data_IF_228588658262
#
_entry.id   IF_228588658262
#
_cell.length_a   1.000
_cell.length_b   1.000
_cell.length_c   1.000
_cell.angle_alpha   90.00
_cell.angle_beta   90.00
_cell.angle_gamma   90.00
#
_symmetry.space_group_name_H-M   'P 1'
#
loop_
_entity.id
_entity.type
_entity.pdbx_description
1 polymer ?
#
# COMPACT_ATOMS: atom_id res chain seq x y z
N UNK A 1 12.51 6.02 12.00
CA UNK A 1 12.21 6.08 10.48
C UNK A 1 11.06 6.61 9.60
N UNK A 2 9.90 7.22 10.60
CA UNK A 2 9.44 8.29 9.86
C UNK A 2 9.12 9.38 11.36
N UNK A 3 9.46 10.69 11.06
CA UNK A 3 9.91 11.42 11.96
C UNK A 3 8.21 12.18 12.18
N UNK A 4 6.90 12.04 11.33
CA UNK A 4 5.54 13.19 11.15
C UNK A 4 4.84 12.51 10.18
N UNK A 5 3.56 12.41 10.85
CA UNK A 5 2.56 11.89 10.69
C UNK A 5 2.51 12.01 9.14
N UNK A 6 2.79 13.05 8.48
CA UNK A 6 2.68 12.97 6.97
C UNK A 6 3.37 12.24 6.06
N UNK A 7 4.88 11.67 6.66
CA UNK A 7 5.54 10.27 6.17
C UNK A 7 4.92 9.05 6.20
N UNK A 8 4.46 9.62 7.55
CA UNK A 8 3.24 7.56 7.86
C UNK A 8 1.88 7.55 6.81
N UNK A 9 1.47 8.91 6.69
CA UNK A 9 0.37 8.90 6.00
C UNK A 9 0.53 8.03 4.25
N UNK A 10 1.67 9.28 3.77
CA UNK A 10 2.55 8.85 2.66
C UNK A 10 2.64 7.25 2.31
N UNK A 11 3.42 6.98 3.03
CA UNK A 11 3.66 5.66 3.44
C UNK A 11 2.24 4.79 3.05
N UNK A 12 1.34 4.76 3.44
CA UNK A 12 0.03 3.94 3.94
C UNK A 12 -0.68 4.16 2.64
N UNK A 13 -0.47 5.13 2.09
CA UNK A 13 -1.47 5.37 0.36
C UNK A 13 -0.26 4.79 -0.63
N UNK A 14 1.12 4.61 -0.43
CA UNK A 14 1.72 3.70 -1.29
C UNK A 14 1.46 2.26 -0.79
N UNK A 15 1.39 1.84 0.23
CA UNK A 15 0.93 0.32 0.89
C UNK A 15 -0.20 0.04 0.59
N UNK A 16 -1.35 1.10 0.90
CA UNK A 16 -2.80 0.10 0.33
C UNK A 16 -2.76 0.36 -1.06
N UNK A 17 -2.40 1.36 -1.87
CA UNK A 17 -2.81 1.32 -3.34
C UNK A 17 -2.03 0.07 -3.62
N UNK A 18 -0.95 -0.74 -3.36
CA UNK A 18 -0.61 -2.07 -3.84
C UNK A 18 -1.38 -3.18 -2.96
N UNK A 19 -1.77 -3.07 -1.59
CA UNK A 19 -2.93 -3.98 -1.17
C UNK A 19 -4.20 -4.19 -1.91
N UNK A 20 -4.33 -3.08 -1.79
CA UNK A 20 -5.97 -2.59 -2.58
C UNK A 20 -6.11 -1.72 -3.48
N UNK A 21 -6.16 -2.50 -4.96
CA UNK A 21 -6.17 -2.13 -6.03
C UNK A 21 -7.68 -1.25 -6.43
N UNK A 22 -8.19 -1.15 -5.19
CA UNK A 22 -9.95 -0.21 -5.55
C UNK A 22 -9.63 1.09 -4.96
N UNK A 23 -11.04 1.96 -6.48
CA UNK A 23 -10.45 3.00 -6.63
C UNK A 23 -10.99 3.51 -5.40
N UNK A 24 -9.97 4.78 -4.58
CA UNK A 24 -10.80 5.48 -3.45
C UNK A 24 -12.44 5.86 -3.94
N UNK A 25 -13.21 5.66 -3.06
CA UNK A 25 -14.78 5.97 -2.90
C UNK A 25 -15.29 7.17 -2.82
N UNK A 26 -14.00 8.22 -2.17
CA UNK A 26 -14.21 9.58 -2.16
C UNK A 26 -13.05 10.45 -2.93
N UNK A 27 -13.37 11.08 -3.99
CA UNK A 27 -11.72 11.75 -4.60
C UNK A 27 -11.27 12.48 -3.81
N UNK A 28 -9.61 12.63 -3.84
CA UNK A 28 -9.14 13.42 -2.86
C UNK A 28 -9.16 14.64 -3.66
N UNK A 29 -9.31 15.47 -2.52
CA UNK A 29 -9.26 17.03 -2.91
C UNK A 29 -7.96 17.23 -3.26
N UNK A 30 -8.19 17.87 -4.54
CA UNK A 30 -7.23 18.94 -5.75
C UNK A 30 -6.04 19.73 -4.73
N UNK A 31 -6.53 20.15 -3.49
CA UNK A 31 -5.09 19.90 -2.64
C UNK A 31 -3.69 19.36 -2.52
N UNK A 32 -4.49 17.65 -2.32
CA UNK A 32 -3.87 16.91 -2.26
C UNK A 32 -3.03 15.97 -3.54
N UNK A 33 -2.95 16.87 -4.69
CA UNK A 33 -2.54 16.89 -5.78
C UNK A 33 -0.70 17.10 -5.82
N UNK A 34 -0.46 15.50 -5.59
CA UNK A 34 0.83 14.87 -5.07
C UNK A 34 2.03 16.41 -5.61
N UNK A 35 2.68 16.81 -4.43
CA UNK A 35 3.65 17.85 -4.61
C UNK A 35 4.67 16.83 -3.68
N UNK A 36 5.04 15.68 -4.53
CA UNK A 36 5.73 14.57 -3.58
C UNK A 36 7.61 15.13 -3.92
N UNK A 37 8.24 15.83 -4.05
CA UNK A 37 9.89 15.71 -4.43
C UNK A 37 10.28 15.11 -3.15
N UNK A 38 9.94 15.41 -1.87
CA UNK A 38 10.65 14.77 -0.86
C UNK A 38 10.64 13.82 -0.10
N UNK A 39 8.87 13.82 0.25
CA UNK A 39 8.76 12.37 0.77
C UNK A 39 8.41 11.13 0.14
N UNK A 40 8.80 11.40 -1.75
CA UNK A 40 8.14 10.48 -1.94
C UNK A 40 8.85 8.93 -2.15
N UNK A 41 10.17 8.70 -0.94
CA UNK A 41 10.77 8.13 -0.81
C UNK A 41 9.93 6.51 0.15
N UNK A 42 9.38 7.73 0.96
CA UNK A 42 8.21 6.99 1.63
C UNK A 42 7.33 6.00 0.84
N UNK A 43 6.54 7.03 0.18
CA UNK A 43 5.62 6.73 -1.15
C UNK A 43 6.35 5.38 -2.06
N UNK A 44 6.96 5.13 -2.40
CA UNK A 44 7.42 4.48 -2.75
C UNK A 44 8.07 3.14 -2.49
N UNK A 45 9.06 3.17 -0.66
CA UNK A 45 8.67 2.16 -0.11
C UNK A 45 7.41 1.61 1.15
N UNK A 46 6.70 2.10 0.76
CA UNK A 46 5.05 1.90 1.07
C UNK A 46 4.84 1.13 -0.14
N UNK A 47 4.83 1.20 -0.95
CA UNK A 47 4.66 0.32 -2.48
C UNK A 47 5.41 -0.72 -2.11
N UNK A 48 6.39 -1.14 -2.38
CA UNK A 48 7.29 -2.24 -2.09
C UNK A 48 6.72 -3.26 -1.04
N UNK A 49 6.70 -2.38 0.39
CA UNK A 49 6.12 -3.26 1.29
C UNK A 49 4.97 -3.71 1.33
N UNK A 50 4.13 -3.02 0.11
CA UNK A 50 2.74 -3.78 0.00
C UNK A 50 2.79 -4.63 -0.80
N UNK A 51 3.46 -4.40 -1.79
CA UNK A 51 3.60 -5.39 -2.84
C UNK A 51 4.59 -7.11 -2.04
N UNK A 52 5.23 -6.92 -1.42
CA UNK A 52 5.47 -8.01 -0.71
C UNK A 52 4.74 -8.98 0.62
N UNK A 53 3.90 -7.77 0.95
CA UNK A 53 2.10 -8.16 1.81
C UNK A 53 1.14 -8.71 0.45
N UNK A 54 1.59 -8.06 -0.45
CA UNK A 54 0.30 -9.22 -1.52
C UNK A 54 0.93 -10.32 -1.89
N UNK A 55 2.12 -10.54 -2.36
CA UNK A 55 2.97 -11.78 -2.18
C UNK A 55 2.16 -12.96 -1.10
N UNK A 56 3.10 -12.59 -0.05
CA UNK A 56 1.83 -13.28 1.29
C UNK A 56 1.03 -13.43 1.13
N UNK A 57 -0.02 -12.66 0.80
CA UNK A 57 -1.25 -13.06 1.24
C UNK A 57 -1.87 -13.75 0.01
N UNK A 58 -1.39 -13.89 -1.06
CA UNK A 58 -1.74 -14.80 -2.87
C UNK A 58 -1.11 -16.23 -1.87
N UNK A 59 -0.09 -16.03 -1.46
CA UNK A 59 0.73 -17.19 -0.87
C UNK A 59 -0.26 -18.10 0.56
N UNK A 60 -0.52 -17.44 0.82
CA UNK A 60 -1.58 -17.81 2.19
C UNK A 60 -3.00 -17.99 1.64
N UNK A 61 -3.07 -17.98 0.72
CA UNK A 61 -4.72 -18.01 0.35
C UNK A 61 -4.62 -19.29 -0.52
N UNK A 62 -3.66 -19.42 -1.17
CA UNK A 62 -2.64 -20.75 -2.00
C UNK A 62 -3.08 -21.82 -1.23
N UNK A 63 -2.10 -21.69 -0.03
CA UNK A 63 -1.91 -22.57 0.80
C UNK A 63 -3.58 -23.50 1.79
N UNK A 64 -4.19 -22.13 1.64
CA UNK A 64 -5.34 -23.12 2.67
C UNK A 64 -6.52 -23.45 1.43
N UNK A 65 -6.46 -22.96 0.11
CA UNK A 65 -7.32 -23.70 -0.95
C UNK A 65 -6.26 -25.19 -1.25
N UNK A 66 -4.84 -25.01 -0.80
CA UNK A 66 -4.45 -26.62 -1.04
C UNK A 66 -5.29 -27.77 0.08
N UNK A 67 -5.56 -27.36 1.27
CA UNK A 67 -5.81 -27.83 2.29
C UNK A 67 -7.11 -28.43 2.54
N UNK A 68 -7.76 -27.40 2.01
CA UNK A 68 -9.64 -27.10 2.12
C UNK A 68 -9.80 -28.21 1.11
N UNK A 69 -9.17 -28.63 -0.35
CA UNK A 69 -9.26 -28.94 -1.30
C UNK A 69 -8.81 -30.52 -1.45
N UNK A 70 -8.07 -31.02 -0.32
CA UNK A 70 -7.27 -32.46 -0.34
C UNK A 70 -7.98 -33.17 1.07
#
# INVERSE_FOLDING_TARGET
MFSTPAERHIFLIGFFETVCPWPPRQPLPDRYTFPFSKEYHYYLGGRWAGFIALLLILGGIITLFKEVLT
#
